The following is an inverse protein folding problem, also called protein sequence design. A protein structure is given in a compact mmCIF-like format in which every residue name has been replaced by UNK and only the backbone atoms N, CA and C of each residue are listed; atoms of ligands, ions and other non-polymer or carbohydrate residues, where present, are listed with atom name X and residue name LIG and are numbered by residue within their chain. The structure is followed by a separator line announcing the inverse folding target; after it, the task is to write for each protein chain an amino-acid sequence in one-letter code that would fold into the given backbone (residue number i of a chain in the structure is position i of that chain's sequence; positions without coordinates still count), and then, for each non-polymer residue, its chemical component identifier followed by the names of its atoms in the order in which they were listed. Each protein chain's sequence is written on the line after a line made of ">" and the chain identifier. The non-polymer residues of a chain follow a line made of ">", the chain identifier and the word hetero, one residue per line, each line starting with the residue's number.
data_IF_443678447145
#
_entry.id   IF_443678447145
#
_cell.length_a   1.000
_cell.length_b   1.000
_cell.length_c   1.000
_cell.angle_alpha   90.00
_cell.angle_beta   90.00
_cell.angle_gamma   90.00
#
_symmetry.space_group_name_H-M   'P 1'
#
loop_
_entity.id
_entity.type
_entity.pdbx_description
1 polymer ?
#
# COMPACT_ATOMS: atom_id res chain seq x y z
N UNK A 1 19.73 13.93 13.06
CA UNK A 1 19.61 12.84 12.84
C UNK A 1 18.07 12.62 12.16
N UNK A 2 18.12 11.60 11.66
CA UNK A 2 16.62 11.35 10.58
C UNK A 2 15.74 11.19 11.07
N UNK A 3 14.60 11.86 10.93
CA UNK A 3 13.71 11.16 11.74
C UNK A 3 12.94 10.43 10.72
N UNK A 4 12.37 9.71 11.18
CA UNK A 4 11.47 8.19 10.43
C UNK A 4 10.23 9.22 9.91
N UNK A 5 9.95 8.70 8.89
CA UNK A 5 9.39 9.69 7.89
C UNK A 5 7.15 8.90 8.17
N UNK A 6 6.93 8.88 9.19
CA UNK A 6 5.67 8.19 9.45
C UNK A 6 4.52 9.16 9.39
N UNK A 7 4.16 8.41 8.56
CA UNK A 7 2.77 9.41 8.07
C UNK A 7 1.70 8.28 8.50
N UNK A 8 0.03 9.16 8.80
CA UNK A 8 -1.10 8.52 8.70
C UNK A 8 -1.65 8.79 7.44
N UNK A 9 -2.19 6.83 7.22
CA UNK A 9 -2.55 6.76 5.98
C UNK A 9 -4.02 5.94 6.11
N UNK A 10 -4.54 5.69 5.06
CA UNK A 10 -5.83 4.98 5.23
C UNK A 10 -5.70 3.49 4.44
N UNK A 11 -5.84 2.51 5.14
CA UNK A 11 -5.62 1.13 4.39
C UNK A 11 -7.53 0.89 3.75
N UNK A 12 -7.60 0.50 2.82
CA UNK A 12 -8.80 0.05 2.12
C UNK A 12 -9.00 -1.56 1.81
N UNK A 13 -9.33 -2.41 2.60
CA UNK A 13 -9.17 -3.54 2.46
C UNK A 13 -9.98 -4.48 1.33
N UNK A 14 -9.03 -5.20 0.48
CA UNK A 14 -9.84 -5.86 -0.40
C UNK A 14 -11.25 -6.83 0.26
N UNK A 15 -11.82 -6.84 -1.30
CA UNK A 15 -12.54 -7.34 -0.89
C UNK A 15 -12.94 -8.83 -1.79
N UNK A 16 -12.39 -10.26 -1.73
CA UNK A 16 -12.15 -11.27 -2.05
C UNK A 16 -13.49 -11.55 -2.49
N UNK A 17 -14.77 -11.35 -1.91
CA UNK A 17 -15.61 -11.99 -2.22
C UNK A 17 -16.55 -10.92 -3.24
N UNK A 18 -15.90 -10.19 -3.67
CA UNK A 18 -16.47 -9.32 -5.17
C UNK A 18 -15.71 -9.49 -6.08
N UNK A 19 -16.27 -9.37 -6.91
CA UNK A 19 -14.79 -9.73 -8.35
C UNK A 19 -14.80 -8.08 -8.70
N UNK A 20 -13.93 -7.98 -9.76
CA UNK A 20 -13.12 -6.95 -9.86
C UNK A 20 -11.96 -6.28 -9.13
N UNK A 21 -11.46 -6.91 -7.97
CA UNK A 21 -10.56 -6.13 -7.61
C UNK A 21 -11.29 -5.16 -5.99
N UNK A 22 -12.40 -5.03 -5.89
CA UNK A 22 -13.02 -4.45 -5.01
C UNK A 22 -12.29 -4.19 -3.92
N UNK A 23 -12.38 -2.65 -3.57
CA UNK A 23 -12.12 -2.23 -1.76
C UNK A 23 -13.52 -2.05 -1.45
N UNK A 24 -12.92 -2.11 0.04
CA UNK A 24 -14.14 -1.62 1.44
C UNK A 24 -13.77 -0.05 1.09
N UNK A 25 -15.01 0.72 0.86
CA UNK A 25 -15.02 1.93 0.97
C UNK A 25 -14.72 2.85 2.51
N UNK A 26 -14.92 2.18 3.04
CA UNK A 26 -15.03 2.95 4.61
C UNK A 26 -13.07 2.38 4.41
N UNK A 27 -12.28 2.90 5.53
CA UNK A 27 -10.73 2.96 5.76
C UNK A 27 -10.56 2.78 6.89
N UNK A 28 -9.19 2.45 7.32
CA UNK A 28 -8.82 1.82 8.69
C UNK A 28 -7.43 2.80 8.59
N UNK A 29 -7.39 3.71 9.68
CA UNK A 29 -6.18 4.52 9.63
C UNK A 29 -5.08 3.26 9.96
N UNK A 30 -4.11 3.69 9.42
CA UNK A 30 -2.66 3.29 10.14
C UNK A 30 -1.34 4.21 9.91
N UNK A 31 -0.77 4.19 10.93
CA UNK A 31 0.53 4.95 11.21
C UNK A 31 1.49 3.83 10.79
N UNK A 32 2.66 4.89 9.30
CA UNK A 32 3.38 3.31 8.72
C UNK A 32 4.75 4.93 8.35
N UNK A 33 5.58 4.18 7.90
CA UNK A 33 6.95 4.97 7.53
C UNK A 33 6.77 4.28 6.51
N UNK A 34 6.45 5.26 5.25
CA UNK A 34 6.97 4.81 3.90
C UNK A 34 8.22 5.54 2.89
N UNK A 35 8.45 4.59 2.32
CA UNK A 35 10.24 5.28 1.45
C UNK A 35 10.21 4.51 0.11
N UNK A 36 10.93 5.53 -1.08
CA UNK A 36 10.59 4.78 -1.61
C UNK A 36 11.19 3.06 -1.86
N UNK A 37 11.08 2.21 -2.56
CA UNK A 37 11.36 0.79 -2.76
C UNK A 37 12.72 0.75 -3.51
N UNK A 38 13.90 0.44 -2.94
CA UNK A 38 15.35 0.48 -4.02
C UNK A 38 15.81 -1.05 -3.76
N UNK A 39 16.82 -1.26 -3.93
CA UNK A 39 17.91 -2.75 -4.40
C UNK A 39 17.92 -3.16 -5.31
N UNK A 40 18.89 -4.06 -5.66
CA UNK A 40 18.86 -5.18 -6.92
C UNK A 40 17.87 -5.77 -6.90
N UNK A 41 17.69 -6.44 -5.57
CA UNK A 41 16.18 -7.52 -5.80
C UNK A 41 15.11 -6.69 -6.22
N UNK A 42 14.92 -5.90 -5.69
CA UNK A 42 13.48 -5.10 -6.40
C UNK A 42 13.49 -4.87 -7.71
N UNK A 43 14.45 -4.41 -7.96
CA UNK A 43 14.87 -3.89 -9.25
C UNK A 43 14.33 -5.66 -10.09
N UNK A 44 15.47 -6.63 -10.12
CA UNK A 44 14.77 -7.55 -10.86
C UNK A 44 13.70 -7.73 -10.84
N UNK A 45 12.71 -8.23 -9.85
CA UNK A 45 11.31 -8.69 -9.38
C UNK A 45 10.15 -7.11 -10.08
N UNK A 46 10.59 -6.14 -9.99
CA UNK A 46 10.07 -5.16 -10.84
C UNK A 46 10.34 -4.58 -11.96
N UNK A 47 11.51 -4.43 -12.30
CA UNK A 47 11.55 -3.92 -13.42
C UNK A 47 11.51 -2.55 -13.29
N UNK A 48 10.75 -2.35 -14.66
CA UNK A 48 10.66 -1.03 -14.73
C UNK A 48 9.66 -0.33 -14.10
N UNK A 49 8.85 -0.99 -13.27
CA UNK A 49 7.94 -0.79 -12.19
C UNK A 49 8.03 -0.27 -11.11
N UNK A 50 9.90 -0.38 -11.03
CA UNK A 50 10.31 0.14 -9.24
C UNK A 50 10.22 1.42 -8.90
N UNK A 51 9.93 2.56 -10.06
CA UNK A 51 10.13 3.32 -9.87
C UNK A 51 8.62 4.39 -9.48
N UNK A 52 8.12 3.53 -9.26
CA UNK A 52 6.48 3.55 -8.76
C UNK A 52 5.95 2.71 -7.82
N UNK A 53 7.23 2.16 -7.44
CA UNK A 53 6.89 1.36 -6.05
C UNK A 53 7.31 2.24 -4.79
N UNK A 54 6.82 1.71 -3.65
CA UNK A 54 6.74 2.18 -2.27
C UNK A 54 7.51 0.99 -1.49
N UNK A 55 7.76 1.18 -0.32
CA UNK A 55 8.26 0.51 0.71
C UNK A 55 7.40 0.94 1.84
N UNK A 56 6.26 0.60 2.81
CA UNK A 56 5.73 0.59 3.57
C UNK A 56 6.71 -0.25 4.94
N UNK A 57 6.55 0.31 6.28
CA UNK A 57 7.04 -0.40 6.90
C UNK A 57 5.81 0.10 8.34
N UNK A 58 5.39 -0.74 9.01
CA UNK A 58 4.67 -0.50 10.03
C UNK A 58 4.25 -1.63 11.18
N UNK A 59 3.94 -1.36 12.24
CA UNK A 59 3.44 -2.07 13.37
C UNK A 59 2.71 -3.58 12.75
N UNK A 60 1.98 -4.36 13.81
CA UNK A 60 1.52 -5.66 13.23
C UNK A 60 0.23 -5.21 13.64
N UNK A 61 -0.26 -3.75 14.23
CA UNK A 61 -1.80 -4.24 14.66
C UNK A 61 -2.97 -3.68 13.70
N UNK A 62 -2.48 -3.77 12.23
CA UNK A 62 -2.85 -3.39 11.07
C UNK A 62 -2.30 -4.90 10.19
N UNK A 63 -3.70 -5.41 9.77
CA UNK A 63 -3.00 -6.62 9.08
C UNK A 63 -3.07 -6.31 7.69
N UNK A 64 -2.15 -6.44 7.00
CA UNK A 64 -2.00 -5.70 5.62
C UNK A 64 -2.16 -6.95 4.85
N UNK A 65 -2.73 -6.92 3.75
CA UNK A 65 -3.06 -8.25 2.69
C UNK A 65 -2.54 -8.05 1.12
N UNK A 66 -2.07 -8.61 0.70
CA UNK A 66 -1.81 -8.69 -0.99
C UNK A 66 -3.44 -7.90 -1.57
N UNK A 67 -3.46 -6.52 -2.12
CA UNK A 67 -4.61 -6.33 -2.79
C UNK A 67 -4.91 -5.57 -2.42
N UNK A 68 -5.06 -5.29 -1.24
CA UNK A 68 -5.09 -4.04 -0.19
C UNK A 68 -4.60 -2.84 -1.08
N UNK A 69 -5.77 -1.31 -0.44
CA UNK A 69 -5.49 -0.20 -1.16
C UNK A 69 -5.43 0.65 0.05
N UNK A 70 -4.35 1.27 -0.37
CA UNK A 70 -3.00 2.78 0.46
C UNK A 70 -3.64 3.87 -0.25
N UNK A 71 -4.22 4.89 0.94
CA UNK A 71 -4.15 5.91 0.57
C UNK A 71 -2.96 6.79 1.12
N UNK A 72 -1.83 7.01 -0.20
CA UNK A 72 -0.58 7.34 0.76
C UNK A 72 -0.87 9.23 0.35
N UNK A 73 -1.07 9.51 -0.93
CA UNK A 73 -1.07 11.05 -0.95
C UNK A 73 -2.73 11.24 -1.24
N UNK A 74 -3.35 10.12 -1.17
CA UNK A 74 -4.64 10.49 -1.54
C UNK A 74 -5.26 10.50 -0.40
N UNK A 75 -6.54 11.43 -0.84
CA UNK A 75 -7.55 11.39 0.78
C UNK A 75 -7.99 10.65 1.16
N UNK A 76 -8.06 10.22 2.34
CA UNK A 76 -8.91 9.17 3.50
C UNK A 76 -10.29 8.80 2.60
N UNK A 77 -10.81 9.26 2.13
CA UNK A 77 -12.37 9.50 1.29
C UNK A 77 -12.27 9.47 -0.22
N UNK A 78 -11.30 9.01 -0.88
CA UNK A 78 -10.76 9.36 -2.10
C UNK A 78 -10.46 7.64 -2.65
N UNK A 79 -10.24 7.37 -3.56
CA UNK A 79 -9.62 6.02 -4.49
C UNK A 79 -8.12 5.89 -3.88
N UNK A 80 -8.01 4.47 -3.17
CA UNK A 80 -6.26 4.93 -3.03
C UNK A 80 -5.64 4.81 -4.45
N UNK A 81 -4.56 5.48 -3.92
CA UNK A 81 -3.47 5.97 -4.84
C UNK A 81 -2.40 4.41 -5.31
N UNK A 82 -2.75 3.74 -3.71
CA UNK A 82 -1.60 2.65 -4.28
C UNK A 82 -2.01 0.93 -3.61
N UNK A 83 -1.73 0.45 -4.29
CA UNK A 83 -2.27 -1.17 -4.26
C UNK A 83 -1.01 -1.79 -3.56
N UNK A 84 -1.18 -2.80 -2.07
CA UNK A 84 -0.49 -3.72 -1.55
C UNK A 84 -0.08 -4.88 -2.63
N UNK A 85 1.13 -5.15 -3.55
CA UNK A 85 1.75 -6.67 -3.62
C UNK A 85 2.71 -7.33 -3.21
N UNK A 86 3.15 -7.01 -1.97
CA UNK A 86 3.44 -7.88 -1.28
C UNK A 86 3.51 -8.20 -0.06
N UNK A 87 4.00 -8.61 0.97
CA UNK A 87 3.97 -8.23 2.55
C UNK A 87 4.64 -8.96 3.10
N UNK A 88 5.15 -8.65 3.86
CA UNK A 88 6.23 -9.90 4.78
C UNK A 88 6.02 -9.30 5.95
N UNK A 89 5.71 -10.68 6.85
CA UNK A 89 5.34 -10.18 8.35
C UNK A 89 6.35 -10.82 9.25
N UNK A 90 6.57 -10.42 10.43
CA UNK A 90 7.57 -10.36 11.72
C UNK A 90 6.55 -10.33 13.11
N UNK A 91 6.83 -10.52 13.77
CA UNK A 91 6.04 -10.94 15.00
C UNK A 91 5.89 -9.42 15.41
N UNK A 92 6.53 -8.22 15.28
CA UNK A 92 6.46 -6.87 16.23
C UNK A 92 6.57 -5.94 14.93
N UNK A 93 6.59 -6.46 13.58
CA UNK A 93 6.60 -5.53 12.45
C UNK A 93 6.36 -6.23 11.19
N UNK A 94 5.55 -5.34 9.74
CA UNK A 94 5.20 -6.12 8.84
C UNK A 94 5.97 -4.97 8.01
N UNK A 95 6.26 -5.38 6.42
CA UNK A 95 6.57 -4.60 5.45
C UNK A 95 5.91 -4.64 4.52
N UNK A 96 5.41 -3.74 3.21
CA UNK A 96 4.53 -4.30 2.23
C UNK A 96 5.23 -3.26 1.28
N UNK A 97 5.06 -4.01 -0.26
CA UNK A 97 5.35 -3.21 -1.13
C UNK A 97 4.17 -2.66 -2.07
N UNK A 98 4.27 -1.34 -2.32
CA UNK A 98 3.15 -0.66 -2.95
C UNK A 98 3.51 -0.65 -4.23
N UNK A 99 2.50 -0.47 -5.13
CA UNK A 99 2.97 0.20 -6.40
C UNK A 99 1.50 0.92 -6.91
N UNK A 100 1.75 2.00 -7.41
CA UNK A 100 1.17 3.24 -8.02
C UNK A 100 0.11 3.08 -8.36
N UNK A 101 -0.94 3.65 -8.26
CA UNK A 101 -2.33 2.72 -9.03
C UNK A 101 -2.60 4.41 -10.01
N UNK A 102 -2.33 3.92 -11.68
CA UNK A 102 -3.03 5.10 -12.48
C UNK A 102 -4.25 5.43 -12.07
N UNK A 103 -4.51 7.24 -12.45
CA UNK A 103 -5.64 7.56 -12.37
C UNK A 103 -6.79 6.82 -12.96
N UNK A 104 -6.68 6.42 -13.82
CA UNK A 104 -7.90 5.82 -15.05
C UNK A 104 -7.97 4.52 -13.85
N UNK A 105 -7.16 4.03 -13.29
CA UNK A 105 -7.42 2.78 -12.86
C UNK A 105 -8.17 2.69 -11.39
N UNK A 106 -8.16 3.98 -10.83
CA UNK A 106 -8.66 4.28 -9.35
C UNK A 106 -9.70 4.61 -8.99
N UNK A 107 -10.67 3.95 -8.30
CA UNK A 107 -12.38 3.81 -8.50
C UNK A 107 -13.11 3.91 -9.33
N UNK A 108 -12.49 3.01 -10.05
CA UNK A 108 -13.24 2.88 -11.46
C UNK A 108 -13.88 1.81 -11.18
N UNK A 109 -14.45 1.31 -10.32
CA UNK A 109 -15.69 0.17 -10.28
C UNK A 109 -16.84 0.95 -9.75
N UNK A 110 -16.70 2.49 -9.37
CA UNK A 110 -18.10 3.09 -8.69
C UNK A 110 -19.07 3.62 -9.55
#
# INVERSE_FOLDING_TARGET
>A
MQRSSQRALTVKKARPDVPGNALEAAGTALTATVQPLTGSAAAQLYGLELSRMLLLLCGPETLLCEGDGLCVDAAADAAPDYRVTYVERWPRHQRAHLKWIPEDDRGADE
#
